data_IF_682151321557
#
_entry.id   IF_682151321557
#
_cell.length_a   1.000
_cell.length_b   1.000
_cell.length_c   1.000
_cell.angle_alpha   90.00
_cell.angle_beta   90.00
_cell.angle_gamma   90.00
#
_symmetry.space_group_name_H-M   'P 1'
#
loop_
_entity.id
_entity.type
_entity.pdbx_description
1 polymer ?
#
# COMPACT_ATOMS: atom_id res chain seq x y z
N UNK A 1 27.92 15.37 -21.43
CA UNK A 1 26.97 14.42 -21.13
C UNK A 1 25.95 15.64 -21.91
N UNK A 2 25.31 15.05 -22.99
CA UNK A 2 24.65 15.48 -23.94
C UNK A 2 23.59 16.36 -23.71
N UNK A 3 22.76 17.30 -23.38
CA UNK A 3 21.87 17.95 -23.23
C UNK A 3 20.40 17.48 -24.46
N UNK A 4 21.10 17.49 -25.80
CA UNK A 4 20.39 17.37 -27.13
C UNK A 4 19.84 15.48 -26.97
N UNK A 5 20.26 14.64 -25.79
CA UNK A 5 19.73 13.27 -26.13
C UNK A 5 18.63 13.48 -25.10
N UNK A 6 17.93 14.48 -24.68
CA UNK A 6 17.09 14.99 -23.61
C UNK A 6 15.88 15.55 -24.34
N UNK A 7 16.04 16.67 -24.80
CA UNK A 7 15.10 17.19 -25.94
C UNK A 7 14.77 16.49 -27.15
N UNK A 8 15.52 15.27 -27.53
CA UNK A 8 15.18 14.72 -28.77
C UNK A 8 14.23 13.24 -27.79
N UNK A 9 14.02 13.27 -26.55
CA UNK A 9 13.54 12.23 -26.11
C UNK A 9 12.21 12.47 -25.97
N UNK A 10 12.14 14.03 -25.22
CA UNK A 10 10.67 14.66 -25.19
C UNK A 10 10.06 15.17 -26.14
N UNK A 11 10.57 15.45 -27.45
CA UNK A 11 9.78 15.04 -28.97
C UNK A 11 9.32 14.20 -28.96
N UNK A 12 10.17 12.85 -29.36
CA UNK A 12 9.51 11.85 -29.56
C UNK A 12 8.14 11.02 -28.20
N UNK A 13 8.27 11.62 -27.07
CA UNK A 13 7.49 11.22 -26.30
C UNK A 13 5.45 11.58 -26.19
N UNK A 14 5.51 12.57 -26.94
CA UNK A 14 4.01 12.99 -27.00
C UNK A 14 2.93 12.20 -26.75
N UNK A 15 2.90 11.35 -27.70
CA UNK A 15 2.31 10.07 -28.40
C UNK A 15 2.22 9.43 -27.30
N UNK A 16 3.14 8.52 -26.68
CA UNK A 16 3.26 7.83 -25.71
C UNK A 16 2.96 8.46 -24.60
N UNK A 17 3.16 10.08 -24.20
CA UNK A 17 2.52 10.33 -23.09
C UNK A 17 1.08 10.41 -23.01
N UNK A 18 0.48 10.67 -24.13
CA UNK A 18 -1.25 11.10 -23.91
C UNK A 18 -1.60 9.39 -23.99
N UNK A 19 -1.14 8.75 -24.58
CA UNK A 19 -1.85 7.57 -24.55
C UNK A 19 -1.71 6.82 -22.68
N UNK A 20 -0.75 7.54 -21.87
CA UNK A 20 -0.35 7.08 -20.81
C UNK A 20 -1.60 7.61 -19.87
N UNK A 21 -2.08 8.66 -20.20
CA UNK A 21 -2.46 9.96 -19.60
C UNK A 21 -3.78 9.58 -20.30
N UNK A 22 -4.15 9.15 -21.53
CA UNK A 22 -5.51 8.34 -21.96
C UNK A 22 -5.82 6.97 -20.97
N UNK A 23 -4.99 6.14 -20.42
CA UNK A 23 -4.91 5.27 -19.50
C UNK A 23 -4.97 5.27 -18.23
N UNK A 24 -4.40 6.36 -18.11
CA UNK A 24 -4.77 7.19 -16.11
C UNK A 24 -6.19 7.77 -16.61
N UNK A 25 -7.00 8.20 -17.81
CA UNK A 25 -8.36 8.75 -17.48
C UNK A 25 -9.23 7.83 -17.48
N UNK A 26 -9.44 6.66 -17.94
CA UNK A 26 -10.30 5.68 -17.81
C UNK A 26 -10.67 5.30 -16.67
N UNK A 27 -9.58 5.20 -15.84
CA UNK A 27 -9.25 4.33 -14.36
C UNK A 27 -9.56 4.51 -13.09
N UNK A 28 -10.53 5.83 -12.94
CA UNK A 28 -11.16 6.37 -11.76
C UNK A 28 -9.96 7.00 -10.86
N UNK A 29 -8.88 7.31 -11.33
CA UNK A 29 -7.39 7.48 -10.54
C UNK A 29 -6.49 6.87 -9.89
N UNK A 30 -6.97 5.10 -10.15
CA UNK A 30 -6.20 4.08 -10.07
C UNK A 30 -4.91 3.62 -10.85
N UNK A 31 -3.69 2.93 -10.59
CA UNK A 31 -2.89 2.82 -11.75
C UNK A 31 -2.22 1.60 -10.70
N UNK A 32 -1.63 0.29 -11.47
CA UNK A 32 -1.16 -0.71 -11.25
C UNK A 32 0.26 -0.03 -10.42
N UNK A 33 0.97 -0.80 -9.61
CA UNK A 33 2.72 -0.31 -9.38
C UNK A 33 3.46 -1.20 -10.74
N UNK A 34 2.87 -2.09 -11.47
CA UNK A 34 3.95 -2.29 -12.42
C UNK A 34 3.08 -0.91 -13.25
N UNK A 35 2.11 -0.95 -13.98
CA UNK A 35 1.75 0.29 -14.80
C UNK A 35 2.76 1.69 -14.23
N UNK A 36 2.29 1.83 -13.36
CA UNK A 36 3.71 3.10 -12.50
C UNK A 36 5.00 2.74 -12.64
N UNK A 37 5.42 1.58 -12.53
CA UNK A 37 7.10 1.68 -12.94
C UNK A 37 7.52 1.93 -14.07
N UNK A 38 6.31 1.15 -15.00
CA UNK A 38 6.63 1.71 -16.79
C UNK A 38 6.28 2.60 -17.13
N UNK A 39 5.41 3.34 -16.24
CA UNK A 39 5.01 5.29 -16.50
C UNK A 39 6.28 5.73 -16.62
N UNK A 40 7.40 5.03 -15.24
CA UNK A 40 8.52 6.28 -14.70
C UNK A 40 9.42 5.86 -15.25
N UNK A 41 9.79 4.43 -15.71
CA UNK A 41 10.81 4.31 -17.13
C UNK A 41 10.48 4.92 -18.51
N UNK A 42 9.99 5.07 -18.72
CA UNK A 42 9.40 5.96 -19.81
C UNK A 42 9.30 7.01 -19.94
N UNK A 43 9.68 7.77 -18.64
CA UNK A 43 9.76 9.23 -18.25
C UNK A 43 11.49 9.63 -17.85
N UNK A 44 11.75 8.58 -18.01
CA UNK A 44 13.26 8.53 -17.31
C UNK A 44 13.46 8.92 -15.66
N UNK A 45 12.14 9.17 -14.88
CA UNK A 45 11.83 9.25 -13.25
C UNK A 45 12.74 7.97 -12.25
N UNK A 46 12.60 8.40 -11.17
CA UNK A 46 13.08 7.57 -10.19
C UNK A 46 11.71 7.35 -9.76
N UNK A 47 11.58 5.92 -8.89
CA UNK A 47 10.11 5.97 -8.14
C UNK A 47 10.50 6.24 -6.95
N UNK A 48 11.26 6.82 -6.16
CA UNK A 48 11.28 7.76 -5.15
C UNK A 48 11.02 8.96 -5.54
N UNK A 49 10.73 9.69 -6.49
CA UNK A 49 10.56 10.73 -7.30
C UNK A 49 8.81 10.90 -6.94
N UNK A 50 8.16 9.98 -6.76
CA UNK A 50 6.92 9.83 -7.09
C UNK A 50 5.94 9.50 -5.61
N UNK A 51 6.81 8.60 -5.13
CA UNK A 51 6.65 8.18 -3.66
C UNK A 51 5.82 9.06 -2.69
N UNK A 52 6.05 9.77 -2.88
CA UNK A 52 5.03 11.49 -1.62
C UNK A 52 4.01 11.69 -2.39
N UNK A 53 3.90 11.32 -3.79
CA UNK A 53 2.72 11.60 -4.47
C UNK A 53 1.58 10.46 -4.56
N UNK A 54 1.93 9.31 -3.77
CA UNK A 54 1.06 8.04 -3.24
C UNK A 54 0.07 8.51 -2.34
N UNK A 55 -1.31 8.66 -2.48
CA UNK A 55 -2.04 8.87 -1.74
C UNK A 55 -2.95 7.82 -1.28
N UNK A 56 -3.18 6.58 -2.03
CA UNK A 56 -3.68 5.34 -1.48
C UNK A 56 -3.14 3.98 -2.26
N UNK A 57 -2.61 2.92 -1.44
CA UNK A 57 -2.41 1.32 -1.75
C UNK A 57 -3.68 0.40 -1.12
N UNK A 58 -3.96 -0.39 -2.36
CA UNK A 58 -5.05 -1.42 -1.80
C UNK A 58 -6.08 -1.45 -3.26
N UNK A 59 -7.39 -2.17 -2.75
CA UNK A 59 -7.82 -2.61 -3.93
C UNK A 59 -8.94 -1.39 -3.83
N UNK A 60 -9.47 -0.91 -5.59
CA UNK A 60 -10.27 0.09 -4.59
C UNK A 60 -11.50 -0.37 -4.91
N UNK A 61 -11.78 -1.74 -4.94
CA UNK A 61 -13.05 -3.00 -4.70
C UNK A 61 -12.74 -3.87 -3.53
N UNK A 62 -13.95 -3.26 -2.81
CA UNK A 62 -13.91 -3.80 -1.40
C UNK A 62 -13.53 -3.00 -0.28
N UNK A 63 -13.13 -1.76 -0.37
CA UNK A 63 -12.96 -0.86 1.20
C UNK A 63 -11.67 -0.73 1.77
N UNK A 64 -10.79 -2.26 1.95
CA UNK A 64 -9.34 -2.29 2.20
C UNK A 64 -8.31 -2.04 1.43
N UNK A 65 -7.63 -1.03 1.99
CA UNK A 65 -7.13 0.19 1.42
C UNK A 65 -6.21 0.70 2.69
N UNK A 66 -5.07 1.31 2.05
CA UNK A 66 -3.83 1.98 3.39
C UNK A 66 -3.87 3.57 2.63
N UNK A 67 -4.48 4.45 3.04
CA UNK A 67 -4.08 5.48 2.89
C UNK A 67 -2.64 6.01 3.50
N UNK A 68 -2.19 7.43 2.58
CA UNK A 68 -1.33 8.11 3.10
C UNK A 68 0.13 6.77 3.76
N UNK A 69 0.13 5.94 2.57
CA UNK A 69 1.20 4.66 3.10
C UNK A 69 2.78 5.59 3.36
N UNK A 70 2.84 4.45 4.64
CA UNK A 70 4.41 5.42 4.88
C UNK A 70 5.47 4.17 4.40
N UNK A 71 6.30 4.74 2.92
CA UNK A 71 7.39 3.99 2.47
C UNK A 71 8.69 4.32 2.83
N UNK A 72 9.17 3.47 2.88
CA UNK A 72 9.83 2.41 3.03
C UNK A 72 8.72 1.59 4.05
N UNK A 73 8.29 0.58 3.60
CA UNK A 73 7.59 -0.10 4.95
C UNK A 73 8.51 -0.89 5.80
N UNK A 74 8.61 -0.24 7.45
CA UNK A 74 9.93 -1.11 8.25
C UNK A 74 9.04 -1.79 9.02
N UNK A 75 9.27 -3.45 8.48
CA UNK A 75 8.71 -4.27 9.35
C UNK A 75 9.80 -4.69 10.78
N UNK A 76 10.65 -3.98 10.88
CA UNK A 76 11.63 -4.25 11.81
C UNK A 76 11.70 -3.20 13.64
N UNK A 77 10.52 -2.71 13.26
CA UNK A 77 10.26 -2.05 14.23
C UNK A 77 9.53 -2.91 15.20
N UNK A 78 9.10 -2.47 16.80
CA UNK A 78 8.50 -3.30 17.71
C UNK A 78 6.85 -3.57 17.07
N UNK A 79 6.50 -2.65 16.40
CA UNK A 79 5.12 -2.63 15.74
C UNK A 79 4.99 -3.65 14.76
N UNK A 80 6.23 -3.72 13.50
CA UNK A 80 6.93 -4.74 12.81
C UNK A 80 6.67 -5.95 13.09
N UNK A 81 7.48 -6.30 14.61
CA UNK A 81 7.53 -7.40 15.49
C UNK A 81 6.38 -8.12 15.87
N UNK A 82 5.56 -7.14 16.32
CA UNK A 82 4.16 -7.35 16.55
C UNK A 82 3.35 -8.08 15.38
N UNK A 83 3.30 -7.46 14.33
CA UNK A 83 2.77 -8.14 12.75
C UNK A 83 3.33 -9.45 12.67
N UNK A 84 4.88 -9.93 12.90
CA UNK A 84 5.47 -10.93 12.47
C UNK A 84 4.77 -11.61 13.41
N UNK A 85 4.85 -11.77 14.87
CA UNK A 85 4.73 -12.43 15.98
C UNK A 85 2.78 -12.90 15.75
N UNK A 86 2.01 -11.92 15.30
CA UNK A 86 0.25 -12.45 14.56
C UNK A 86 0.32 -13.11 14.01
N UNK A 87 0.95 -13.04 12.92
CA UNK A 87 0.83 -14.01 11.55
C UNK A 87 1.63 -15.36 12.05
N UNK A 88 2.31 -15.65 12.91
CA UNK A 88 2.87 -16.76 13.15
C UNK A 88 2.42 -17.28 14.44
N UNK A 89 1.69 -16.73 15.30
CA UNK A 89 0.84 -17.29 16.39
C UNK A 89 -0.54 -17.94 15.96
N UNK A 90 -1.15 -18.85 16.81
CA UNK A 90 -2.21 -19.27 17.10
C UNK A 90 -3.55 -18.51 16.12
N UNK A 91 -3.45 -17.38 16.86
CA UNK A 91 -4.94 -15.96 16.30
C UNK A 91 -4.22 -15.64 14.92
N UNK A 92 -3.17 -16.11 13.66
CA UNK A 92 -3.19 -15.03 12.42
C UNK A 92 -2.84 -15.96 11.49
N UNK A 93 -3.01 -16.13 10.59
CA UNK A 93 -2.37 -16.88 9.32
C UNK A 93 -2.17 -15.62 7.85
N UNK A 94 -1.48 -16.59 6.91
CA UNK A 94 -1.91 -16.01 5.50
C UNK A 94 -2.80 -16.92 4.58
N UNK A 95 -3.24 -16.82 3.74
CA UNK A 95 -4.04 -17.55 2.45
C UNK A 95 -3.74 -16.54 1.13
N UNK A 96 -4.01 -17.31 0.14
CA UNK A 96 -4.35 -17.34 -1.07
C UNK A 96 -5.83 -16.98 -1.47
N UNK A 97 -6.25 -15.89 -1.91
CA UNK A 97 -7.66 -15.68 -1.98
C UNK A 97 -7.69 -15.99 -2.87
N UNK A 98 -8.81 -16.05 -3.59
CA UNK A 98 -9.63 -16.49 -5.21
C UNK A 98 -8.95 -15.99 -6.39
N UNK A 99 -8.65 -15.00 -5.98
CA UNK A 99 -7.62 -13.98 -7.10
C UNK A 99 -6.07 -14.09 -7.15
N UNK A 100 -5.64 -14.92 -6.11
CA UNK A 100 -4.01 -15.91 -5.89
C UNK A 100 -3.40 -14.25 -5.55
N UNK A 101 -4.15 -13.06 -4.36
CA UNK A 101 -3.32 -11.93 -3.58
C UNK A 101 -3.42 -12.83 -2.35
N UNK A 102 -2.55 -12.77 -1.75
CA UNK A 102 -1.65 -13.38 -0.36
C UNK A 102 -2.63 -12.10 0.74
N UNK A 103 -3.42 -12.87 1.70
CA UNK A 103 -4.03 -11.94 2.81
C UNK A 103 -3.81 -12.47 3.87
N UNK A 104 -3.85 -11.64 4.91
CA UNK A 104 -3.26 -11.72 6.18
C UNK A 104 -4.68 -11.38 6.97
N UNK A 105 -5.24 -12.27 8.06
CA UNK A 105 -6.38 -12.45 9.23
C UNK A 105 -5.48 -12.62 10.38
N UNK A 106 -6.09 -11.83 11.37
CA UNK A 106 -6.32 -12.24 12.79
C UNK A 106 -7.46 -12.45 13.42
N UNK A 107 -7.56 -13.23 14.44
CA UNK A 107 -8.13 -13.43 15.33
C UNK A 107 -8.22 -13.79 16.80
N UNK A 108 -9.19 -13.51 17.95
CA UNK A 108 -8.47 -13.07 19.00
C UNK A 108 -9.84 -13.24 19.75
N UNK A 109 -10.47 -14.32 20.57
CA UNK A 109 -11.37 -13.57 21.86
C UNK A 109 -10.94 -12.56 22.50
N UNK A 110 -9.99 -11.74 22.63
CA UNK A 110 -9.67 -10.32 23.44
C UNK A 110 -10.24 -9.57 22.27
N UNK A 111 -10.32 -8.31 22.18
CA UNK A 111 -11.11 -7.56 21.36
C UNK A 111 -9.58 -6.62 21.54
N UNK A 112 -9.17 -6.12 22.35
CA UNK A 112 -8.28 -5.45 22.93
C UNK A 112 -6.80 -5.79 22.01
N UNK A 113 -6.69 -7.00 21.49
CA UNK A 113 -5.61 -7.81 21.32
C UNK A 113 -5.57 -7.31 19.50
N UNK A 114 -7.24 -7.49 18.85
CA UNK A 114 -7.27 -6.93 17.39
C UNK A 114 -6.96 -5.60 17.49
N UNK A 115 -7.43 -5.16 18.40
CA UNK A 115 -7.08 -3.36 18.18
C UNK A 115 -5.34 -3.14 18.14
N UNK A 116 -4.74 -3.74 19.10
CA UNK A 116 -3.40 -3.62 19.28
C UNK A 116 -2.49 -4.03 17.68
N UNK A 117 -3.05 -4.97 17.10
CA UNK A 117 -2.41 -5.47 15.69
C UNK A 117 -2.99 -4.71 14.82
N UNK A 118 -4.00 -3.58 14.97
CA UNK A 118 -4.51 -2.72 13.80
C UNK A 118 -3.58 -1.81 13.87
N UNK A 119 -3.31 -1.33 15.51
CA UNK A 119 -2.70 -0.07 15.91
C UNK A 119 -1.32 -0.24 15.65
N UNK A 120 -0.66 -1.53 15.63
CA UNK A 120 0.82 -1.77 15.41
C UNK A 120 0.74 -2.31 13.76
N UNK A 121 -0.32 -2.15 12.95
CA UNK A 121 -0.19 -2.17 11.08
C UNK A 121 -0.07 -0.76 10.89
N UNK A 122 -1.19 -0.14 11.74
CA UNK A 122 -0.72 1.54 11.13
C UNK A 122 0.28 2.17 11.45
N UNK A 123 0.85 2.06 12.17
CA UNK A 123 2.24 2.61 13.01
C UNK A 123 3.49 2.32 11.79
N UNK A 124 3.49 0.56 11.01
CA UNK A 124 4.45 0.09 9.78
C UNK A 124 4.03 0.75 8.49
N UNK A 125 2.47 0.77 8.25
CA UNK A 125 2.05 0.94 7.01
C UNK A 125 1.21 1.99 6.58
N UNK A 126 1.21 3.11 7.68
CA UNK A 126 0.38 4.30 7.44
C UNK A 126 -1.42 4.18 7.78
N UNK A 127 -1.96 5.05 7.44
CA UNK A 127 -3.37 5.24 7.72
C UNK A 127 -4.41 4.18 7.16
N UNK A 128 -4.35 2.59 7.84
CA UNK A 128 -5.01 1.69 6.77
C UNK A 128 -6.35 1.25 7.61
N UNK A 129 -7.76 0.75 6.85
CA UNK A 129 -8.74 0.57 7.26
C UNK A 129 -8.97 -1.11 6.91
N UNK A 130 -9.05 -2.03 7.77
CA UNK A 130 -8.80 -3.41 7.68
C UNK A 130 -10.54 -3.38 8.49
N UNK A 131 -10.73 -4.30 7.52
CA UNK A 131 -12.45 -4.95 7.68
C UNK A 131 -12.27 -6.27 9.38
N UNK A 132 -12.94 -5.66 10.09
CA UNK A 132 -13.16 -5.93 11.35
C UNK A 132 -14.65 -6.83 11.45
N UNK A 133 -14.59 -7.59 11.45
CA UNK A 133 -16.26 -8.75 11.91
C UNK A 133 -15.86 -8.97 13.49
N UNK A 134 -16.92 -8.87 14.50
CA UNK A 134 -16.92 -9.57 15.66
C UNK A 134 -18.36 -10.71 15.43
N UNK A 135 -18.10 -11.28 16.29
CA UNK A 135 -18.73 -12.35 16.73
C UNK A 135 -19.24 -12.05 18.35
N UNK A 136 -20.06 -12.74 18.93
CA UNK A 136 -20.11 -12.88 20.67
C UNK A 136 -19.12 -13.32 21.38
N UNK A 137 -18.11 -14.42 20.75
CA UNK A 137 -16.95 -14.89 21.39
C UNK A 137 -15.78 -14.60 20.98
N UNK A 138 -15.33 -13.65 19.40
CA UNK A 138 -14.31 -13.27 19.08
C UNK A 138 -14.07 -12.06 18.48
N UNK A 139 -13.08 -11.59 18.39
CA UNK A 139 -13.30 -10.23 17.03
C UNK A 139 -11.90 -10.88 15.58
N UNK A 140 -12.15 -10.92 14.50
CA UNK A 140 -12.06 -11.25 13.01
C UNK A 140 -11.23 -9.73 13.03
N UNK A 141 -10.24 -9.81 12.51
CA UNK A 141 -9.64 -8.67 11.43
C UNK A 141 -8.78 -9.64 10.07
N UNK A 142 -9.26 -8.83 9.10
CA UNK A 142 -8.89 -8.88 7.91
C UNK A 142 -8.19 -7.98 7.28
N UNK A 143 -6.83 -7.99 6.89
CA UNK A 143 -5.87 -6.82 6.60
C UNK A 143 -6.00 -6.77 5.13
N UNK A 144 -5.68 -5.58 4.72
CA UNK A 144 -5.36 -5.08 2.99
C UNK A 144 -4.62 -6.35 2.12
N UNK A 145 -4.59 -6.77 1.63
CA UNK A 145 -3.78 -7.57 0.70
C UNK A 145 -2.08 -7.29 1.00
N UNK A 146 -2.05 -6.05 0.73
CA UNK A 146 -0.82 -5.36 1.26
C UNK A 146 0.22 -5.28 1.79
N UNK A 147 -0.62 -5.84 3.01
CA UNK A 147 0.05 -6.29 4.35
C UNK A 147 0.37 -7.87 4.60
N UNK A 148 -0.34 -8.66 3.82
CA UNK A 148 -0.36 -10.16 3.53
C UNK A 148 1.25 -10.13 2.06
N UNK A 149 0.86 -9.44 1.83
CA UNK A 149 3.09 -9.47 0.59
C UNK A 149 3.81 -9.74 1.48
N UNK A 150 3.44 -8.38 2.17
CA UNK A 150 5.09 -7.54 3.07
C UNK A 150 5.49 -8.86 3.71
N UNK A 151 4.02 -9.67 4.70
CA UNK A 151 4.61 -10.95 5.35
C UNK A 151 5.02 -11.56 5.05
N UNK A 152 4.64 -12.13 3.72
CA UNK A 152 5.12 -12.90 2.89
C UNK A 152 6.48 -13.09 2.65
N UNK A 153 6.87 -11.61 2.12
CA UNK A 153 8.09 -11.39 1.71
C UNK A 153 9.16 -11.55 2.88
N UNK A 154 8.85 -11.47 3.72
CA UNK A 154 9.68 -11.63 4.80
C UNK A 154 10.14 -12.83 5.62
N UNK A 155 8.77 -14.11 4.68
CA UNK A 155 8.85 -14.99 4.80
C UNK A 155 8.26 -15.89 5.50
N UNK A 156 6.98 -15.50 5.69
CA UNK A 156 5.57 -15.67 6.62
C UNK A 156 5.16 -16.79 5.48
N UNK A 157 4.86 -17.87 6.12
CA UNK A 157 4.40 -19.17 5.64
C UNK A 157 2.85 -18.53 4.85
N UNK A 158 2.32 -18.56 3.85
CA UNK A 158 1.30 -19.24 3.14
C UNK A 158 0.35 -20.43 3.90
N UNK A 159 -0.90 -20.87 4.23
CA UNK A 159 -1.79 -21.48 4.50
C UNK A 159 -1.60 -22.81 3.03
N UNK A 160 -1.32 -23.79 3.68
CA UNK A 160 -0.90 -24.91 2.51
C UNK A 160 0.41 -24.63 1.86
N UNK A 161 1.10 -23.89 1.89
CA UNK A 161 2.03 -24.04 1.21
C UNK A 161 3.19 -24.74 2.83
N UNK A 162 4.14 -25.81 2.01
CA UNK A 162 5.32 -26.59 2.74
C UNK A 162 5.59 -25.33 3.30
N UNK A 163 5.67 -25.15 4.80
CA UNK A 163 6.66 -24.27 5.95
C UNK A 163 7.85 -25.28 5.53
N UNK A 164 8.96 -24.06 5.11
CA UNK A 164 10.18 -23.91 5.98
C UNK A 164 10.33 -23.61 7.33
N UNK A 165 10.96 -24.69 8.31
CA UNK A 165 10.65 -24.85 9.57
C UNK A 165 10.74 -22.81 9.91
N UNK A 166 9.82 -22.56 10.63
CA UNK A 166 9.88 -21.20 10.86
C UNK A 166 11.42 -21.02 11.94
N UNK A 167 12.12 -21.90 11.95
CA UNK A 167 13.73 -21.41 12.71
C UNK A 167 14.08 -21.47 11.42
N UNK A 168 13.95 -21.89 10.23
CA UNK A 168 15.00 -22.17 8.97
C UNK A 168 15.02 -20.86 8.13
N UNK A 169 13.56 -19.95 8.51
CA UNK A 169 13.19 -18.80 8.00
C UNK A 169 14.12 -17.47 8.78
N UNK A 170 14.48 -18.09 10.35
CA UNK A 170 14.90 -16.80 11.09
C UNK A 170 16.57 -17.23 10.99
N UNK A 171 17.03 -18.60 10.99
CA UNK A 171 17.90 -18.86 11.00
C UNK A 171 18.79 -18.68 9.72
N UNK A 172 18.36 -18.79 8.60
CA UNK A 172 18.84 -18.39 7.28
C UNK A 172 19.45 -16.87 7.03
N UNK A 173 18.49 -16.24 8.29
CA UNK A 173 18.40 -14.80 7.43
C UNK A 173 19.08 -14.23 8.80
N UNK A 174 19.36 -14.32 9.77
CA UNK A 174 20.13 -14.07 10.94
C UNK A 174 21.87 -14.08 10.52
N UNK A 175 22.53 -14.91 9.72
CA UNK A 175 23.76 -15.13 9.28
C UNK A 175 24.39 -13.72 8.08
N UNK A 176 23.52 -13.03 7.59
CA UNK A 176 23.97 -12.12 6.58
C UNK A 176 23.24 -10.78 6.93
N UNK A 177 23.61 -9.92 7.28
CA UNK A 177 23.13 -8.83 7.30
C UNK A 177 21.95 -8.45 7.40
N UNK A 178 20.84 -8.63 8.15
CA UNK A 178 19.29 -8.15 8.58
C UNK A 178 18.95 -6.93 7.69
N UNK A 179 19.87 -6.27 7.71
CA UNK A 179 18.85 -4.57 7.32
C UNK A 179 19.36 -4.23 5.95
N UNK A 180 20.13 -4.85 5.00
CA UNK A 180 20.20 -4.12 3.80
C UNK A 180 19.29 -4.87 2.73
N UNK A 181 19.22 -6.25 3.28
CA UNK A 181 17.31 -6.87 2.44
C UNK A 181 16.53 -6.18 2.45
N UNK A 182 16.61 -5.50 4.03
CA UNK A 182 15.04 -5.33 4.26
C UNK A 182 14.61 -3.60 3.64
N UNK A 183 15.71 -2.56 3.32
CA UNK A 183 14.97 -1.73 2.87
C UNK A 183 14.10 -1.27 2.23
N UNK A 184 14.50 -2.72 0.87
CA UNK A 184 13.32 -2.32 -0.13
C UNK A 184 12.29 -3.23 -0.43
N UNK A 185 11.16 -3.10 0.57
CA UNK A 185 9.78 -3.60 0.04
C UNK A 185 9.48 -3.11 -0.96
N UNK A 186 9.67 -3.67 -2.12
CA UNK A 186 9.57 -2.90 -3.29
C UNK A 186 8.04 -3.81 -4.06
N UNK A 187 6.92 -2.78 -3.47
CA UNK A 187 5.44 -2.65 -3.97
C UNK A 187 5.43 -4.00 -4.69
N UNK A 188 4.28 -5.12 -4.50
CA UNK A 188 4.19 -6.13 -5.83
C UNK A 188 3.53 -5.54 -7.12
N UNK A 189 3.93 -5.79 -8.28
CA UNK A 189 3.69 -5.30 -9.44
C UNK A 189 1.75 -5.44 -9.64
N UNK A 190 1.50 -6.14 -9.17
CA UNK A 190 -0.17 -6.90 -8.94
C UNK A 190 -0.77 -5.60 -7.60
N UNK A 191 -0.29 -4.59 -7.09
CA UNK A 191 -0.91 -3.83 -6.31
C UNK A 191 -1.65 -2.60 -7.04
N UNK A 192 -2.57 -2.06 -6.57
CA UNK A 192 -2.88 -0.89 -7.09
C UNK A 192 -2.93 0.17 -6.28
N UNK A 193 -2.32 1.27 -6.65
CA UNK A 193 -2.13 2.34 -6.13
C UNK A 193 -2.87 3.59 -6.69
N UNK A 194 -3.04 4.32 -6.19
CA UNK A 194 -3.74 5.81 -6.66
C UNK A 194 -2.41 7.21 -6.49
N UNK A 195 -2.19 7.84 -7.38
CA UNK A 195 -1.41 8.89 -7.22
C UNK A 195 -2.08 10.20 -7.50
N UNK A 196 -1.64 11.18 -6.52
CA UNK A 196 -2.43 12.41 -6.25
C UNK A 196 -1.54 12.86 -8.26
N UNK A 197 -2.72 13.46 -8.54
CA UNK A 197 -2.29 13.46 -10.18
C UNK A 197 -1.19 14.89 -10.29
N UNK A 198 -0.04 14.55 -10.95
CA UNK A 198 0.94 15.38 -10.99
C UNK A 198 0.16 16.58 -12.12
N UNK A 199 -0.14 17.10 -11.31
CA UNK A 199 -0.70 18.54 -11.96
C UNK A 199 0.43 19.33 -12.59
N UNK A 200 0.94 18.93 -13.04
CA UNK A 200 1.83 20.09 -13.63
C UNK A 200 1.70 21.45 -13.70
N UNK A 201 2.21 22.59 -13.11
CA UNK A 201 1.49 23.68 -12.86
C UNK A 201 1.31 24.34 -13.87
N UNK A 202 0.11 24.82 -14.34
CA UNK A 202 -0.56 25.75 -15.49
C UNK A 202 -1.66 25.79 -15.31
N UNK A 203 -2.18 26.08 -14.67
CA UNK A 203 -3.46 27.08 -14.77
C UNK A 203 -4.36 27.46 -13.51
N UNK A 204 -4.27 28.82 -13.96
CA UNK A 204 -4.98 29.66 -12.86
C UNK A 204 -6.22 29.34 -12.21
N UNK A 205 -6.91 30.13 -11.14
CA UNK A 205 -8.63 30.02 -11.03
C UNK A 205 -9.01 28.71 -9.90
N UNK A 206 -9.73 28.66 -8.75
CA UNK A 206 -10.11 29.86 -8.21
C UNK A 206 -10.07 29.18 -6.58
N UNK A 207 -9.68 30.58 -5.65
CA UNK A 207 -9.99 30.59 -4.31
C UNK A 207 -11.50 29.59 -4.19
N UNK A 208 -11.47 28.81 -3.59
CA UNK A 208 -12.79 28.03 -2.54
C UNK A 208 -12.43 28.52 -1.22
N UNK A 209 -13.51 29.69 -0.81
CA UNK A 209 -13.97 30.04 0.03
C UNK A 209 -15.75 29.23 0.45
N UNK A 210 -15.54 28.72 2.34
CA UNK A 210 -16.33 28.44 2.80
C UNK A 210 -17.19 28.99 3.66
N UNK A 211 -18.32 29.85 3.33
CA UNK A 211 -19.20 29.73 4.29
C UNK A 211 -19.80 30.96 4.04
N UNK A 212 -21.08 31.11 3.50
CA UNK A 212 -22.36 31.77 3.41
C UNK A 212 -23.63 31.10 3.58
N UNK A 213 -23.87 30.75 4.48
CA UNK A 213 -25.23 29.88 5.01
C UNK A 213 -26.03 31.13 5.57
N UNK A 214 -26.83 31.28 4.90
CA UNK A 214 -28.62 32.32 5.38
C UNK A 214 -29.20 31.75 6.46
N UNK A 215 -29.19 32.95 7.63
CA UNK A 215 -30.14 32.82 8.29
C UNK A 215 -31.29 33.51 7.92
N UNK A 216 -32.50 31.95 8.17
CA UNK A 216 -34.02 32.66 8.17
C UNK A 216 -34.75 33.21 8.79
N UNK A 217 -35.13 34.52 8.41
CA UNK A 217 -35.84 35.25 8.74
C UNK A 217 -37.66 34.77 9.64
N UNK A 218 -37.52 35.38 10.69
CA UNK A 218 -38.65 34.82 11.72
C UNK A 218 -40.49 35.13 10.37
N UNK A 219 -40.81 33.82 11.45
CA UNK A 219 -42.33 34.90 11.23
C UNK A 219 -43.17 34.61 12.95
N UNK A 220 -44.01 35.64 13.32
CA UNK A 220 -44.56 35.70 14.66
C UNK A 220 -45.91 35.52 14.03
#
# INVERSE_FOLDING_TARGET
>A
MRLGRLEEATRRAPKKLDDAKGALSDKRGWITVGELKRLLDLLGLDYESVEKDIIAMGSPIGGVEIVNPRFPFDLATPSGARLVAAALGSGGGLWLDRHGLVRFYYRSEHPESVERIVEAARDVLGDLRPRVRRTRDEALVEFPFVVGDSLRRVGIPVEGEAAASPLDVVIRRVGGGIFDAWRRLEVGEGTTVTVRALTSGASTASRWEPGRCGAADTLR
#
